data_IF_029409513489
#
_entry.id   IF_029409513489
#
_cell.length_a   1.000
_cell.length_b   1.000
_cell.length_c   1.000
_cell.angle_alpha   90.00
_cell.angle_beta   90.00
_cell.angle_gamma   90.00
#
_symmetry.space_group_name_H-M   'P 1'
#
loop_
_entity.id
_entity.type
_entity.pdbx_description
1 polymer ?
#
# COMPACT_ATOMS: atom_id res chain seq x y z
N UNK A 1 16.42 -1.34 -38.16
CA UNK A 1 17.74 -2.16 -38.58
C UNK A 1 17.73 -3.43 -37.61
N UNK A 2 17.95 -4.18 -38.11
CA UNK A 2 18.26 -5.45 -37.29
C UNK A 2 19.32 -5.61 -36.71
N UNK A 3 18.89 -6.17 -35.19
CA UNK A 3 19.92 -6.29 -34.04
C UNK A 3 20.34 -7.64 -34.91
N UNK A 4 21.27 -8.13 -34.75
CA UNK A 4 22.06 -9.51 -34.62
C UNK A 4 23.26 -9.45 -33.14
N UNK A 5 23.63 -10.66 -33.27
CA UNK A 5 24.68 -11.03 -31.81
C UNK A 5 25.74 -10.28 -32.11
N UNK A 6 26.24 -9.93 -33.59
CA UNK A 6 27.53 -9.04 -33.42
C UNK A 6 27.34 -7.69 -32.83
N UNK A 7 25.77 -7.37 -32.98
CA UNK A 7 25.42 -6.00 -32.89
C UNK A 7 25.20 -5.85 -31.59
N UNK A 8 25.05 -6.91 -30.77
CA UNK A 8 24.74 -6.86 -28.96
C UNK A 8 26.01 -6.64 -28.74
N UNK A 9 27.07 -7.67 -29.01
CA UNK A 9 28.33 -7.74 -28.27
C UNK A 9 29.56 -6.50 -28.52
N UNK A 10 29.43 -5.68 -29.69
CA UNK A 10 29.44 -3.85 -30.00
C UNK A 10 29.26 -3.14 -28.70
N UNK A 11 27.46 -3.37 -28.91
CA UNK A 11 27.20 -2.47 -27.54
C UNK A 11 26.92 -2.72 -26.51
N UNK A 12 27.52 -4.31 -26.14
CA UNK A 12 28.63 -4.18 -24.94
C UNK A 12 29.43 -4.19 -24.50
N UNK A 13 30.14 -4.33 -25.58
CA UNK A 13 31.69 -3.23 -25.71
C UNK A 13 31.92 -2.24 -25.17
N UNK A 14 30.93 -1.46 -25.58
CA UNK A 14 30.90 0.45 -26.16
C UNK A 14 30.34 0.72 -24.45
N UNK A 15 29.50 -0.55 -23.91
CA UNK A 15 29.40 -0.10 -22.70
C UNK A 15 29.83 -0.10 -21.47
N UNK A 16 31.15 -0.86 -21.61
CA UNK A 16 32.07 -1.48 -20.92
C UNK A 16 32.63 -0.34 -20.95
N UNK A 17 33.32 0.15 -21.90
CA UNK A 17 34.40 1.16 -22.35
C UNK A 17 33.35 2.58 -21.79
N UNK A 18 32.60 3.40 -21.94
CA UNK A 18 32.15 4.40 -21.52
C UNK A 18 31.50 4.43 -20.56
N UNK A 19 30.60 3.26 -19.46
CA UNK A 19 30.88 3.05 -18.05
C UNK A 19 29.73 3.74 -17.68
N UNK A 20 28.44 3.54 -18.55
CA UNK A 20 27.24 4.33 -18.62
C UNK A 20 26.38 3.84 -16.68
N UNK A 21 27.25 3.04 -16.04
CA UNK A 21 26.47 2.16 -15.32
C UNK A 21 27.31 2.64 -14.06
N UNK A 22 28.10 3.92 -13.89
CA UNK A 22 28.92 4.65 -12.81
C UNK A 22 27.98 5.85 -12.20
N UNK A 23 27.30 6.42 -13.07
CA UNK A 23 26.50 7.29 -13.58
C UNK A 23 24.77 7.25 -12.72
N UNK A 24 23.88 8.03 -11.94
CA UNK A 24 23.32 7.74 -11.46
C UNK A 24 21.92 7.94 -12.48
N UNK A 25 21.34 6.72 -12.40
CA UNK A 25 19.66 6.90 -13.45
C UNK A 25 19.21 8.28 -13.12
N UNK A 26 18.71 8.39 -14.57
CA UNK A 26 17.90 9.93 -14.43
C UNK A 26 18.50 10.70 -15.02
N UNK A 27 19.64 10.92 -14.95
CA UNK A 27 20.90 12.50 -14.72
C UNK A 27 21.04 12.75 -15.89
N UNK A 28 21.37 13.63 -16.33
CA UNK A 28 22.19 14.74 -17.40
C UNK A 28 22.77 14.01 -18.02
N UNK A 29 24.16 13.43 -17.23
CA UNK A 29 25.07 13.00 -16.99
C UNK A 29 25.25 11.62 -17.86
N UNK A 30 24.64 10.56 -17.35
CA UNK A 30 24.12 9.14 -18.24
C UNK A 30 23.42 9.59 -19.52
N UNK A 31 23.02 10.58 -19.72
CA UNK A 31 21.87 10.57 -20.69
C UNK A 31 22.71 11.18 -21.70
N UNK A 32 24.07 11.53 -21.37
CA UNK A 32 24.88 12.15 -22.75
C UNK A 32 25.84 10.97 -22.95
N UNK A 33 26.11 10.20 -21.83
CA UNK A 33 27.02 8.92 -22.16
C UNK A 33 26.10 8.10 -23.16
N UNK A 34 24.85 7.89 -22.72
CA UNK A 34 24.34 6.96 -23.58
C UNK A 34 23.98 7.46 -25.10
N UNK A 35 24.34 8.73 -25.32
CA UNK A 35 24.34 9.79 -26.65
C UNK A 35 25.58 9.44 -27.48
N UNK A 36 26.31 9.29 -26.27
CA UNK A 36 28.40 8.94 -26.86
C UNK A 36 27.97 7.56 -27.56
N UNK A 37 27.74 6.74 -26.82
CA UNK A 37 27.71 5.29 -27.18
C UNK A 37 27.05 4.92 -28.69
N UNK A 38 25.90 5.62 -28.88
CA UNK A 38 24.59 5.59 -29.81
C UNK A 38 25.62 6.19 -30.77
N UNK A 39 26.80 7.85 -30.95
CA UNK A 39 27.09 8.34 -31.69
C UNK A 39 28.55 7.40 -32.77
N UNK A 40 29.01 6.69 -31.11
CA UNK A 40 29.98 5.83 -31.52
C UNK A 40 29.87 4.42 -32.20
N UNK A 41 28.74 3.66 -32.00
CA UNK A 41 27.99 2.72 -32.72
C UNK A 41 27.52 2.85 -34.07
N UNK A 42 27.44 4.30 -34.75
CA UNK A 42 26.83 4.17 -35.50
C UNK A 42 27.86 5.18 -36.41
N UNK A 43 29.62 5.23 -35.95
CA UNK A 43 30.83 5.30 -36.86
C UNK A 43 31.30 4.49 -36.72
N UNK A 44 30.97 3.26 -36.34
CA UNK A 44 31.70 1.86 -36.79
C UNK A 44 31.50 1.34 -37.69
N UNK A 45 32.81 1.40 -38.71
CA UNK A 45 32.97 0.39 -39.61
C UNK A 45 32.89 -1.12 -40.29
N UNK A 46 32.99 -1.48 -39.36
CA UNK A 46 32.78 -3.30 -39.25
C UNK A 46 31.67 -3.45 -39.54
N UNK A 47 30.54 -2.75 -38.56
CA UNK A 47 28.70 -3.21 -38.79
C UNK A 47 28.37 -1.63 -38.65
N UNK A 48 27.32 -1.68 -39.85
CA UNK A 48 26.57 -0.60 -40.05
C UNK A 48 25.83 -0.47 -38.84
N UNK A 49 25.93 0.84 -38.25
CA UNK A 49 24.31 1.16 -36.95
C UNK A 49 23.69 1.97 -37.75
N UNK A 50 22.27 2.14 -37.59
CA UNK A 50 21.50 3.05 -37.29
C UNK A 50 20.47 3.13 -36.25
N UNK A 51 21.02 3.57 -35.51
CA UNK A 51 20.70 3.82 -33.48
C UNK A 51 20.67 5.07 -33.15
N UNK A 52 19.86 5.43 -31.89
CA UNK A 52 19.78 6.58 -31.26
C UNK A 52 19.84 5.92 -29.76
N UNK A 53 20.49 6.93 -28.88
CA UNK A 53 20.33 6.85 -27.40
C UNK A 53 19.34 6.22 -27.20
N UNK A 54 17.73 6.07 -27.70
CA UNK A 54 16.73 5.67 -27.09
C UNK A 54 17.22 4.24 -27.56
N UNK A 55 16.99 3.84 -28.72
CA UNK A 55 17.39 2.56 -28.76
C UNK A 55 18.34 1.46 -28.96
N UNK A 56 19.62 2.24 -28.44
CA UNK A 56 20.68 1.60 -28.04
C UNK A 56 19.95 1.09 -26.45
N UNK A 57 19.76 2.30 -25.12
CA UNK A 57 19.43 1.82 -24.08
C UNK A 57 18.17 0.69 -23.93
N UNK A 58 17.12 0.85 -24.80
CA UNK A 58 16.11 0.11 -25.10
C UNK A 58 16.73 -1.61 -25.44
N UNK A 59 17.45 -1.36 -26.38
CA UNK A 59 18.31 -2.77 -26.58
C UNK A 59 18.97 -3.56 -25.80
N UNK A 60 20.17 -2.45 -25.23
CA UNK A 60 20.70 -3.20 -23.58
C UNK A 60 19.78 -3.82 -22.58
N UNK A 61 18.47 -2.87 -22.60
CA UNK A 61 17.42 -3.26 -21.28
C UNK A 61 16.94 -4.92 -22.09
N UNK A 62 16.65 -4.95 -23.13
CA UNK A 62 16.15 -6.09 -23.24
C UNK A 62 16.99 -7.68 -23.79
N UNK A 63 18.31 -7.29 -23.86
CA UNK A 63 19.57 -8.22 -24.03
C UNK A 63 19.86 -8.80 -22.26
N UNK A 64 20.22 -7.79 -21.28
CA UNK A 64 20.13 -8.52 -20.49
C UNK A 64 19.23 -8.51 -19.56
N UNK A 65 17.93 -8.52 -19.53
CA UNK A 65 16.50 -9.26 -18.99
C UNK A 65 16.39 -10.44 -19.66
N UNK A 66 17.09 -10.93 -20.63
CA UNK A 66 17.27 -12.02 -21.66
C UNK A 66 17.74 -13.14 -21.05
N UNK A 67 19.11 -12.20 -20.90
CA UNK A 67 20.40 -12.97 -20.02
C UNK A 67 20.31 -13.14 -18.68
N UNK A 68 19.61 -12.41 -17.73
CA UNK A 68 18.93 -12.90 -16.69
C UNK A 68 18.41 -13.82 -16.22
N UNK A 69 17.68 -13.46 -17.60
CA UNK A 69 16.37 -15.10 -17.60
C UNK A 69 16.83 -16.63 -17.68
N UNK A 70 17.73 -16.39 -18.70
CA UNK A 70 18.39 -17.89 -19.19
C UNK A 70 19.47 -17.56 -17.77
N UNK A 71 19.76 -17.62 -17.15
CA UNK A 71 21.08 -17.43 -16.23
C UNK A 71 19.81 -18.51 -14.89
N UNK A 72 18.48 -17.89 -14.13
CA UNK A 72 17.67 -18.16 -13.80
C UNK A 72 17.06 -19.44 -14.08
N UNK A 73 16.79 -19.42 -15.20
CA UNK A 73 15.74 -21.03 -16.02
C UNK A 73 17.38 -22.31 -16.29
N UNK A 74 18.51 -21.71 -15.97
CA UNK A 74 19.45 -22.90 -15.96
C UNK A 74 20.15 -23.42 -14.68
N UNK A 75 19.68 -22.28 -13.35
CA UNK A 75 20.17 -22.49 -12.26
C UNK A 75 18.79 -23.07 -11.76
N UNK A 76 17.86 -22.75 -11.99
CA UNK A 76 16.60 -23.39 -11.67
C UNK A 76 16.13 -25.13 -12.40
N UNK A 77 16.84 -25.16 -13.15
CA UNK A 77 17.08 -26.50 -14.12
C UNK A 77 17.70 -27.50 -13.68
N UNK A 78 19.23 -26.74 -13.58
CA UNK A 78 20.25 -28.06 -13.28
C UNK A 78 21.09 -28.12 -11.86
N UNK A 79 20.41 -27.05 -11.12
CA UNK A 79 20.82 -26.66 -9.77
C UNK A 79 22.53 -26.23 -9.39
N UNK A 80 22.98 -26.23 -10.39
CA UNK A 80 24.43 -25.59 -10.78
C UNK A 80 24.41 -24.33 -11.69
N UNK A 81 25.27 -24.12 -11.28
CA UNK A 81 26.12 -22.20 -11.55
C UNK A 81 26.43 -22.26 -13.25
N UNK A 82 26.10 -21.90 -14.16
CA UNK A 82 26.49 -22.00 -15.60
C UNK A 82 27.18 -20.90 -15.45
N UNK A 83 28.12 -21.11 -16.11
CA UNK A 83 29.58 -20.46 -16.67
C UNK A 83 29.51 -19.89 -17.54
N UNK A 84 29.19 -18.23 -18.00
CA UNK A 84 29.04 -17.47 -19.73
C UNK A 84 30.19 -18.31 -21.01
N UNK A 85 29.49 -18.76 -21.68
CA UNK A 85 30.00 -19.06 -22.70
C UNK A 85 30.42 -18.88 -23.84
N UNK A 86 29.46 -17.47 -24.41
CA UNK A 86 29.69 -16.33 -25.41
C UNK A 86 30.69 -15.36 -24.58
N UNK A 87 31.21 -14.77 -25.64
CA UNK A 87 32.03 -13.67 -25.46
C UNK A 87 30.40 -12.44 -24.98
N UNK A 88 29.34 -12.86 -25.61
CA UNK A 88 28.34 -11.50 -25.19
C UNK A 88 28.44 -11.19 -23.48
N UNK A 89 28.16 -12.74 -23.36
CA UNK A 89 27.55 -13.51 -22.07
C UNK A 89 28.61 -12.81 -21.06
N UNK A 90 29.75 -13.29 -21.68
CA UNK A 90 30.76 -12.77 -20.53
C UNK A 90 30.90 -10.96 -20.08
N UNK A 91 30.74 -10.46 -21.29
CA UNK A 91 30.18 -8.69 -21.37
C UNK A 91 29.33 -8.40 -20.83
N UNK A 92 28.11 -9.33 -20.79
CA UNK A 92 26.57 -9.03 -19.93
C UNK A 92 26.73 -9.08 -18.59
N UNK A 93 27.53 -10.02 -18.42
CA UNK A 93 27.62 -10.63 -17.05
C UNK A 93 28.70 -9.87 -15.92
N UNK A 94 29.55 -8.84 -16.71
CA UNK A 94 30.44 -8.07 -15.89
C UNK A 94 30.14 -6.85 -15.85
N UNK A 95 29.23 -6.59 -16.72
CA UNK A 95 28.50 -5.24 -16.89
C UNK A 95 27.26 -5.40 -15.44
N UNK A 96 26.73 -6.79 -15.87
CA UNK A 96 26.01 -6.06 -14.24
C UNK A 96 26.40 -6.98 -12.64
N UNK A 97 28.00 -7.21 -13.19
CA UNK A 97 28.77 -6.99 -11.84
C UNK A 97 29.02 -5.99 -11.14
N UNK A 98 29.22 -4.84 -12.88
CA UNK A 98 29.79 -3.41 -12.00
C UNK A 98 28.55 -2.70 -11.45
N UNK A 99 27.61 -2.83 -12.27
CA UNK A 99 26.14 -1.89 -11.69
C UNK A 99 25.98 -2.36 -10.16
N UNK A 100 25.87 -3.85 -10.04
CA UNK A 100 25.65 -4.13 -8.13
C UNK A 100 26.33 -4.09 -7.84
N UNK A 101 28.14 -3.29 -7.79
CA UNK A 101 28.95 -3.08 -7.11
C UNK A 101 29.27 -1.32 -7.57
N UNK A 102 28.66 -0.67 -8.05
CA UNK A 102 27.76 0.51 -8.35
C UNK A 102 26.77 0.64 -7.19
N UNK A 103 26.37 0.50 -6.20
CA UNK A 103 24.88 0.86 -5.71
C UNK A 103 24.45 2.66 -5.69
N UNK A 104 23.95 2.42 -6.90
CA UNK A 104 22.90 3.71 -7.02
C UNK A 104 22.52 3.56 -6.10
N UNK A 105 22.24 4.42 -4.99
CA UNK A 105 21.36 5.21 -3.63
C UNK A 105 19.86 5.16 -3.66
N UNK A 106 19.36 4.73 -5.46
CA UNK A 106 18.03 4.80 -5.50
C UNK A 106 17.18 3.49 -4.30
N UNK A 107 17.80 2.31 -4.03
CA UNK A 107 17.28 1.44 -3.14
C UNK A 107 16.58 1.79 -1.81
N UNK A 108 17.91 2.66 -0.74
CA UNK A 108 17.16 3.50 0.31
C UNK A 108 16.57 4.72 0.03
N UNK A 109 16.61 5.67 -1.00
CA UNK A 109 15.60 6.25 -1.20
C UNK A 109 14.41 5.94 -1.61
N UNK A 110 13.63 4.90 -2.46
CA UNK A 110 12.66 4.33 -2.55
C UNK A 110 12.35 3.39 -1.21
N UNK A 111 12.89 2.51 -0.87
CA UNK A 111 12.31 2.01 0.63
C UNK A 111 11.83 3.18 1.57
N UNK A 112 12.93 4.46 1.63
CA UNK A 112 12.77 5.64 2.58
C UNK A 112 11.18 6.24 2.48
N UNK A 113 10.80 6.64 1.26
CA UNK A 113 9.71 7.07 0.63
C UNK A 113 8.46 6.54 1.12
N UNK A 114 8.70 4.72 0.24
CA UNK A 114 7.92 4.47 0.30
C UNK A 114 7.36 3.84 1.97
N UNK A 115 8.02 3.71 3.12
CA UNK A 115 7.84 4.08 4.38
C UNK A 115 7.20 4.65 5.02
N UNK A 116 7.80 6.38 4.38
CA UNK A 116 7.55 7.94 4.53
C UNK A 116 5.75 7.94 4.43
N UNK A 117 5.38 7.83 2.96
CA UNK A 117 4.27 7.62 2.16
C UNK A 117 3.20 6.22 3.29
N UNK A 118 3.81 5.19 3.78
CA UNK A 118 2.58 4.27 4.79
C UNK A 118 2.92 4.94 5.87
N UNK A 119 3.77 5.72 6.59
CA UNK A 119 3.63 5.86 7.80
C UNK A 119 2.48 7.71 7.44
N UNK A 120 2.17 8.18 6.56
CA UNK A 120 1.54 9.21 6.33
C UNK A 120 0.22 8.85 5.99
N UNK A 121 -0.15 7.73 5.05
CA UNK A 121 -1.07 7.23 5.60
C UNK A 121 -1.85 6.62 6.21
N UNK A 122 -1.05 5.63 7.16
CA UNK A 122 -1.75 5.33 8.17
C UNK A 122 -2.23 6.25 9.59
N UNK A 123 -1.36 7.55 9.59
CA UNK A 123 -1.79 8.97 10.45
C UNK A 123 -2.67 9.62 9.56
N UNK A 124 -3.36 9.59 8.29
CA UNK A 124 -4.05 9.96 8.15
C UNK A 124 -5.70 9.20 8.49
N UNK A 125 -5.31 7.86 8.65
CA UNK A 125 -6.05 6.80 8.42
C UNK A 125 -6.46 6.95 10.64
N UNK A 126 -5.30 6.84 11.20
CA UNK A 126 -5.45 6.89 12.88
C UNK A 126 -6.80 8.24 12.86
N UNK A 127 -6.36 9.69 12.29
CA UNK A 127 -6.41 11.00 12.48
C UNK A 127 -8.34 10.97 12.20
N UNK A 128 -8.35 10.37 10.75
CA UNK A 128 -9.95 10.34 10.94
C UNK A 128 -10.42 9.49 11.56
N UNK A 129 -10.46 8.55 12.37
CA UNK A 129 -10.64 7.41 12.94
C UNK A 129 -11.02 7.96 14.73
N UNK A 130 -9.75 8.89 15.05
CA UNK A 130 -10.04 9.52 16.22
C UNK A 130 -11.16 10.23 16.78
N UNK A 131 -11.38 10.41 17.79
CA UNK A 131 -12.97 11.45 18.56
C UNK A 131 -12.04 12.85 18.94
N UNK A 132 -12.85 13.47 18.75
CA UNK A 132 -13.11 15.26 18.90
C UNK A 132 -11.75 15.78 19.99
N UNK A 133 -11.93 14.65 21.31
CA UNK A 133 -11.39 14.88 22.66
C UNK A 133 -9.47 14.45 22.10
N UNK A 134 -9.20 13.18 21.16
CA UNK A 134 -8.28 12.33 21.65
C UNK A 134 -7.40 13.73 20.48
N UNK A 135 -8.01 13.81 19.26
CA UNK A 135 -7.25 15.42 18.35
C UNK A 135 -6.83 16.30 19.23
N UNK A 136 -7.61 16.54 20.09
CA UNK A 136 -7.27 17.85 21.00
C UNK A 136 -5.99 17.44 21.69
N UNK A 137 -6.01 16.00 22.49
CA UNK A 137 -4.67 15.85 23.59
C UNK A 137 -3.54 15.69 22.70
N UNK A 138 -3.50 15.26 21.27
CA UNK A 138 -2.83 14.81 20.61
C UNK A 138 -1.95 16.34 20.38
N UNK A 139 -3.25 17.40 19.88
CA UNK A 139 -2.15 19.06 19.45
C UNK A 139 -1.61 19.89 20.67
N UNK A 140 -2.11 19.19 22.05
CA UNK A 140 -1.82 19.85 23.33
C UNK A 140 -0.30 19.54 23.45
N UNK A 141 0.51 17.96 23.13
CA UNK A 141 1.05 17.11 23.41
C UNK A 141 2.53 17.27 22.80
N UNK A 142 2.44 18.22 21.40
CA UNK A 142 3.87 18.36 20.59
C UNK A 142 3.89 19.99 21.12
N UNK A 143 5.31 20.81 21.49
CA UNK A 143 5.22 22.20 21.82
C UNK A 143 4.34 22.95 21.12
N UNK A 144 3.83 23.95 21.31
CA UNK A 144 3.90 24.89 20.87
C UNK A 144 4.54 25.58 20.12
N UNK A 145 3.97 26.12 18.86
CA UNK A 145 4.25 27.67 18.65
C UNK A 145 2.88 28.23 17.62
N UNK A 146 2.94 29.33 18.39
CA UNK A 146 2.27 30.66 18.06
C UNK A 146 0.73 30.58 17.61
N UNK A 147 -0.49 30.82 18.57
CA UNK A 147 -1.85 30.88 18.11
C UNK A 147 -1.29 32.64 17.40
N UNK A 148 -1.84 32.44 16.14
CA UNK A 148 -2.37 33.49 15.43
C UNK A 148 -3.50 34.35 16.20
N UNK A 149 -3.06 35.54 16.72
CA UNK A 149 -4.18 36.46 17.56
C UNK A 149 -5.57 36.10 16.65
N UNK A 150 -6.61 35.46 16.95
CA UNK A 150 -7.47 35.14 16.64
C UNK A 150 -8.43 36.64 16.59
N UNK A 151 -9.00 37.70 15.76
CA UNK A 151 -9.48 39.09 15.57
C UNK A 151 -10.98 38.05 16.00
N UNK A 152 -11.31 39.00 17.17
CA UNK A 152 -12.70 38.60 18.06
C UNK A 152 -13.83 38.90 16.65
N UNK A 153 -14.01 37.85 15.98
CA UNK A 153 -15.34 38.45 15.03
C UNK A 153 -16.67 38.58 15.87
N UNK A 154 -17.07 39.73 16.42
CA UNK A 154 -18.83 39.59 17.15
C UNK A 154 -19.27 38.86 16.02
N UNK A 155 -20.54 38.00 16.80
CA UNK A 155 -21.74 37.74 16.19
C UNK A 155 -21.54 36.21 15.53
N UNK A 156 -22.30 35.19 16.71
CA UNK A 156 -21.86 33.84 16.22
C UNK A 156 -22.46 33.01 17.84
N UNK A 157 -22.79 33.55 18.43
CA UNK A 157 -22.88 32.85 19.94
C UNK A 157 -24.35 31.68 19.79
N UNK A 158 -25.17 32.34 18.99
CA UNK A 158 -26.71 31.93 19.39
C UNK A 158 -26.69 30.43 18.43
N UNK A 159 -26.01 30.43 17.40
CA UNK A 159 -25.26 29.11 16.58
C UNK A 159 -24.96 28.21 17.37
N UNK A 160 -23.92 28.09 18.19
CA UNK A 160 -23.39 27.43 18.97
C UNK A 160 -24.00 27.48 20.02
N UNK A 161 -25.08 27.65 20.74
CA UNK A 161 -25.65 27.65 21.74
C UNK A 161 -27.13 26.74 21.02
N UNK A 162 -27.72 27.11 20.03
CA UNK A 162 -28.44 26.06 19.45
C UNK A 162 -28.26 24.68 19.31
N UNK A 163 -26.87 24.48 18.47
CA UNK A 163 -26.20 23.19 18.17
C UNK A 163 -25.91 22.35 19.92
N UNK A 164 -25.84 22.94 20.92
CA UNK A 164 -25.73 22.61 22.21
C UNK A 164 -26.79 21.79 22.50
N UNK A 165 -28.15 23.21 22.82
CA UNK A 165 -29.21 22.81 23.06
C UNK A 165 -29.86 21.59 22.26
N UNK A 166 -29.82 21.54 20.78
CA UNK A 166 -30.27 20.23 20.01
C UNK A 166 -29.88 19.29 20.40
N UNK A 167 -28.36 19.17 20.45
CA UNK A 167 -27.57 17.69 20.93
C UNK A 167 -27.97 17.33 22.36
N UNK A 168 -28.65 18.52 23.35
CA UNK A 168 -29.01 17.64 24.96
C UNK A 168 -30.54 16.95 24.46
N UNK A 169 -30.83 17.60 23.82
CA UNK A 169 -32.42 17.60 23.40
C UNK A 169 -32.60 16.01 23.02
N UNK A 170 -30.97 15.79 21.70
CA UNK A 170 -31.26 14.59 21.29
C UNK A 170 -30.82 13.35 22.00
N UNK A 171 -29.98 13.62 22.82
CA UNK A 171 -29.33 12.85 23.55
C UNK A 171 -30.54 12.71 24.83
N UNK A 172 -31.83 13.61 25.15
CA UNK A 172 -32.36 13.27 26.35
C UNK A 172 -33.73 12.29 25.76
N UNK A 173 -34.08 12.60 24.47
CA UNK A 173 -35.49 11.93 23.60
C UNK A 173 -34.61 10.22 23.22
N UNK A 174 -33.42 9.93 23.15
CA UNK A 174 -32.51 8.55 22.76
C UNK A 174 -32.91 7.87 24.45
N UNK A 175 -32.39 8.71 25.48
CA UNK A 175 -32.39 8.09 26.60
C UNK A 175 -33.82 7.77 27.03
N UNK A 176 -35.14 8.50 26.78
CA UNK A 176 -36.33 8.03 27.17
C UNK A 176 -36.76 6.65 26.12
N UNK A 177 -36.46 6.67 24.78
CA UNK A 177 -36.78 6.00 23.83
C UNK A 177 -36.16 4.44 24.58
N UNK A 178 -34.71 4.58 24.82
CA UNK A 178 -33.94 3.11 25.72
C UNK A 178 -35.31 3.10 27.02
N UNK A 179 -35.59 4.00 27.79
CA UNK A 179 -36.30 3.69 28.87
C UNK A 179 -37.66 3.27 28.41
N UNK A 180 -38.51 3.17 27.71
CA UNK A 180 -39.39 2.65 27.13
C UNK A 180 -39.35 1.21 26.35
N UNK A 181 -38.44 1.40 25.47
CA UNK A 181 -38.10 0.08 25.13
C UNK A 181 -37.42 -1.33 25.93
N UNK A 182 -36.82 -0.70 27.14
CA UNK A 182 -36.81 -1.08 28.65
C UNK A 182 -38.07 -1.89 29.04
N UNK A 183 -38.95 -1.17 29.01
CA UNK A 183 -40.40 -1.29 30.02
C UNK A 183 -41.53 -2.04 29.06
N UNK A 184 -41.10 -1.98 27.46
CA UNK A 184 -41.98 -2.61 26.84
C UNK A 184 -41.29 -4.41 26.81
N UNK A 185 -39.91 -4.65 26.70
CA UNK A 185 -39.54 -5.80 27.28
C UNK A 185 -39.66 -6.45 28.10
N UNK A 186 -39.54 -6.09 29.20
CA UNK A 186 -39.99 -5.91 30.40
C UNK A 186 -41.59 -6.30 30.62
N UNK A 187 -42.51 -5.85 29.82
CA UNK A 187 -43.96 -6.18 29.84
C UNK A 187 -44.34 -7.12 29.24
N UNK A 188 -43.15 -7.44 27.91
CA UNK A 188 -43.85 -8.59 27.09
C UNK A 188 -42.93 -10.24 27.88
N UNK A 189 -41.93 -9.74 28.68
CA UNK A 189 -41.34 -11.03 29.75
C UNK A 189 -42.33 -11.32 30.24
N UNK A 190 -43.03 -10.49 31.11
CA UNK A 190 -44.26 -10.76 31.94
C UNK A 190 -45.11 -11.13 31.39
N UNK A 191 -45.64 -11.00 30.31
CA UNK A 191 -47.08 -11.17 29.66
C UNK A 191 -45.77 -12.96 29.60
N UNK A 192 -45.15 -13.19 28.58
CA UNK A 192 -44.81 -14.74 28.34
C UNK A 192 -44.83 -15.08 29.67
N UNK A 193 -44.00 -14.74 30.95
CA UNK A 193 -43.54 -15.48 31.64
C UNK A 193 -44.98 -15.94 32.51
N UNK A 194 -46.64 -14.80 32.56
CA UNK A 194 -47.98 -15.05 32.95
C UNK A 194 -48.66 -16.47 31.93
N UNK A 195 -48.06 -16.28 30.63
CA UNK A 195 -48.59 -17.01 29.96
C UNK A 195 -48.10 -18.68 30.04
N UNK A 196 -47.38 -18.49 29.99
CA UNK A 196 -46.06 -19.90 30.90
C UNK A 196 -46.68 -20.48 31.62
N UNK A 197 -46.96 -19.85 32.85
CA UNK A 197 -47.98 -20.05 34.43
C UNK A 197 -49.13 -20.74 33.90
N UNK A 198 -49.89 -20.35 33.05
CA UNK A 198 -51.35 -20.32 32.91
C UNK A 198 -51.74 -21.49 32.06
N UNK A 199 -50.67 -21.76 30.92
CA UNK A 199 -50.01 -23.01 30.45
C UNK A 199 -50.14 -24.18 31.47
N UNK A 200 -48.81 -23.58 32.44
CA UNK A 200 -48.34 -25.29 33.28
C UNK A 200 -50.01 -25.23 34.24
N UNK A 201 -50.67 -24.71 34.54
CA UNK A 201 -51.83 -24.64 35.37
C UNK A 201 -52.89 -25.68 34.33
N UNK A 202 -52.57 -24.64 33.21
CA UNK A 202 -53.89 -26.42 32.50
C UNK A 202 -53.39 -27.54 32.29
N UNK A 203 -51.65 -27.87 31.75
CA UNK A 203 -51.22 -29.01 32.22
C UNK A 203 -51.64 -30.14 33.39
N UNK A 204 -50.84 -29.06 34.48
CA UNK A 204 -51.42 -29.71 35.78
C UNK A 204 -52.84 -30.38 35.80
N UNK A 205 -53.83 -29.40 35.51
CA UNK A 205 -55.32 -29.95 35.84
C UNK A 205 -55.72 -31.09 35.05
N UNK A 206 -55.39 -31.35 33.66
CA UNK A 206 -55.40 -32.27 32.77
C UNK A 206 -54.69 -33.12 33.24
N UNK A 207 -53.58 -33.20 33.36
CA UNK A 207 -52.99 -34.32 34.82
C UNK A 207 -54.25 -34.93 35.48
N UNK A 208 -53.84 -34.28 36.28
CA UNK A 208 -55.45 -34.55 37.46
C UNK A 208 -56.39 -35.25 36.94
N UNK A 209 -56.98 -34.63 36.28
CA UNK A 209 -57.94 -35.17 35.40
C UNK A 209 -57.69 -36.38 34.92
N UNK A 210 -56.53 -36.81 34.34
CA UNK A 210 -56.45 -38.19 33.53
C UNK A 210 -55.88 -38.79 34.83
N UNK A 211 -55.53 -38.33 36.02
CA UNK A 211 -55.12 -39.62 37.04
C UNK A 211 -56.33 -39.76 37.92
N UNK A 212 -57.56 -39.19 37.74
CA UNK A 212 -58.69 -39.28 38.49
C UNK A 212 -59.53 -40.55 37.15
N UNK A 213 -59.50 -40.48 36.34
CA UNK A 213 -60.08 -41.36 35.43
C UNK A 213 -59.23 -42.46 34.88
N UNK A 214 -57.67 -42.71 35.48
CA UNK A 214 -56.76 -43.88 35.48
C UNK A 214 -57.17 -44.43 37.34
N UNK A 215 -57.34 -44.35 37.68
CA UNK A 215 -57.86 -44.55 39.46
C UNK A 215 -59.21 -44.75 39.43
N UNK A 216 -60.04 -45.34 38.50
CA UNK A 216 -61.02 -45.97 38.83
C UNK A 216 -61.80 -47.33 38.15
#
# INVERSE_FOLDING_TARGET
MEWKEEHDLLLCREILVCQPYKFKERTVERGKIWEEISNHLNTCETTKFRVNKRSVRERFKLIKEKFKRKIREEENSSGIDVEPTSELEQALEEICSFEESFPVEEKESKQAKEEENKHKAQEIRKKAIESYGQTKSRIAGDEAPMEPKKKKRRGGNDSIDFLSEKSQLELEIRKRELELKEKETARSFEQQREMKQLMQQQQQNMMELLSKLVNK
#
